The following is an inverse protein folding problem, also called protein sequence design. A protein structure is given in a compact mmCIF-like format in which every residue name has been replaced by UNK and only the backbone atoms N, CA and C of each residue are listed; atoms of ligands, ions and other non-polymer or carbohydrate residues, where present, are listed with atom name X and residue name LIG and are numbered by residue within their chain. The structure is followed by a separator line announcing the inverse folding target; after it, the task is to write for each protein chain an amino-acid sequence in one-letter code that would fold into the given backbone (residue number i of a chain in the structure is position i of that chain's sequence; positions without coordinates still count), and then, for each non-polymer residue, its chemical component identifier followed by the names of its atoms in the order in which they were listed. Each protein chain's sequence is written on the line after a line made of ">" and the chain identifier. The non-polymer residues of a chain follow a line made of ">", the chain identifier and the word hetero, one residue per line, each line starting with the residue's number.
data_IF_651721959979
#
_entry.id   IF_651721959979
#
_cell.length_a   1.000
_cell.length_b   1.000
_cell.length_c   1.000
_cell.angle_alpha   90.00
_cell.angle_beta   90.00
_cell.angle_gamma   90.00
#
_symmetry.space_group_name_H-M   'P 1'
#
loop_
_entity.id
_entity.type
_entity.pdbx_description
1 polymer ?
#
# COMPACT_ATOMS: atom_id res chain seq x y z
N UNK A 1 16.60 0.76 -1.13
CA UNK A 1 16.90 1.79 -2.58
C UNK A 1 18.03 0.45 -2.97
N UNK A 2 19.14 0.05 -2.47
CA UNK A 2 19.95 -0.48 -3.15
C UNK A 2 19.62 -1.74 -3.22
N UNK A 3 18.81 -2.65 -2.46
CA UNK A 3 18.35 -4.21 -3.11
C UNK A 3 16.87 -3.39 -4.38
N UNK A 4 16.52 -2.86 -4.34
CA UNK A 4 15.76 -2.38 -5.59
C UNK A 4 16.56 -2.64 -6.85
N UNK A 5 17.76 -1.86 -6.93
CA UNK A 5 18.55 -1.69 -7.95
C UNK A 5 19.43 -3.13 -8.05
N UNK A 6 19.97 -3.63 -7.19
CA UNK A 6 20.58 -4.87 -6.70
C UNK A 6 22.51 -4.45 -8.02
N UNK A 7 22.97 -3.26 -7.81
CA UNK A 7 23.58 -2.81 -8.84
C UNK A 7 24.79 -4.08 -9.12
N UNK A 8 25.53 -4.36 -9.94
CA UNK A 8 26.51 -4.65 -10.22
C UNK A 8 28.11 -4.75 -9.70
N UNK A 9 28.17 -3.61 -9.28
CA UNK A 9 28.81 -3.00 -8.19
C UNK A 9 28.75 -2.16 -7.13
N UNK A 10 29.39 -2.85 -6.08
CA UNK A 10 28.64 -2.44 -4.65
C UNK A 10 28.69 -0.97 -4.51
N UNK A 11 27.55 -0.63 -4.23
CA UNK A 11 27.55 0.92 -3.67
C UNK A 11 27.62 1.99 -4.69
N UNK A 12 27.82 0.93 -6.38
CA UNK A 12 28.09 1.95 -7.20
C UNK A 12 26.78 2.00 -8.25
N UNK A 13 25.43 2.47 -8.30
CA UNK A 13 24.51 2.90 -9.41
C UNK A 13 24.68 3.48 -10.49
N UNK A 14 24.58 2.36 -11.59
CA UNK A 14 24.97 3.01 -13.16
C UNK A 14 24.05 2.74 -13.71
N UNK A 15 23.30 3.61 -15.09
CA UNK A 15 22.54 3.69 -15.54
C UNK A 15 21.93 2.07 -16.44
N UNK A 16 23.06 1.16 -16.46
CA UNK A 16 22.59 0.16 -17.01
C UNK A 16 21.78 -0.79 -15.71
N UNK A 17 22.47 -0.44 -14.49
CA UNK A 17 21.55 -1.28 -13.36
C UNK A 17 20.05 -0.87 -13.28
N UNK A 18 20.09 0.66 -13.18
CA UNK A 18 18.25 0.97 -13.40
C UNK A 18 17.65 0.84 -15.05
N UNK A 19 18.47 0.16 -15.56
CA UNK A 19 17.46 -0.30 -17.19
C UNK A 19 17.26 -2.13 -16.89
N UNK A 20 18.23 -2.33 -16.19
CA UNK A 20 18.38 -4.40 -15.98
C UNK A 20 16.54 -3.71 -14.46
N UNK A 21 16.99 -2.96 -13.36
CA UNK A 21 16.09 -3.35 -12.13
C UNK A 21 14.48 -3.05 -12.84
N UNK A 22 14.36 -2.38 -13.54
CA UNK A 22 12.72 -2.46 -14.54
C UNK A 22 12.25 -1.58 -12.88
N UNK A 23 12.49 -0.86 -12.16
CA UNK A 23 11.91 -0.63 -11.02
C UNK A 23 12.62 1.62 -11.16
N UNK A 24 12.88 1.23 -12.02
CA UNK A 24 13.71 2.71 -12.22
C UNK A 24 12.80 3.96 -11.35
N UNK A 25 11.32 4.05 -12.36
CA UNK A 25 10.11 5.21 -11.62
C UNK A 25 10.18 5.00 -10.47
N UNK A 26 9.93 3.75 -9.81
CA UNK A 26 9.89 4.11 -8.58
C UNK A 26 11.31 4.86 -7.43
N UNK A 27 12.43 4.13 -7.99
CA UNK A 27 14.31 4.78 -7.58
C UNK A 27 13.83 6.24 -7.89
N UNK A 28 13.90 6.62 -8.84
CA UNK A 28 13.42 8.09 -9.00
C UNK A 28 12.34 8.52 -8.22
N UNK A 29 11.28 8.33 -8.22
CA UNK A 29 10.28 9.16 -7.42
C UNK A 29 10.98 9.07 -5.90
N UNK A 30 11.48 8.03 -5.07
CA UNK A 30 11.71 7.92 -3.84
C UNK A 30 12.98 9.21 -3.89
N UNK A 31 13.43 9.54 -4.27
CA UNK A 31 14.50 10.72 -4.27
C UNK A 31 14.24 11.92 -4.43
N UNK A 32 13.23 12.20 -5.38
CA UNK A 32 12.38 13.87 -6.05
C UNK A 32 11.49 13.83 -5.84
N UNK A 33 10.34 12.74 -5.86
CA UNK A 33 9.10 12.92 -5.84
C UNK A 33 8.53 12.28 -5.25
N UNK A 34 8.16 13.26 -4.20
CA UNK A 34 7.08 13.00 -2.51
C UNK A 34 5.80 12.20 -3.21
N UNK A 35 5.53 12.83 -3.96
CA UNK A 35 3.78 12.73 -4.10
C UNK A 35 3.76 10.95 -4.75
N UNK A 36 4.15 11.30 -5.79
CA UNK A 36 4.38 9.49 -6.16
C UNK A 36 4.55 8.53 -5.51
N UNK A 37 6.43 9.09 -4.45
CA UNK A 37 6.47 8.37 -3.38
C UNK A 37 5.46 7.51 -2.57
N UNK A 38 5.60 8.18 -2.23
CA UNK A 38 3.43 8.13 -0.94
C UNK A 38 2.38 7.15 -1.78
N UNK A 39 2.67 7.43 -3.04
CA UNK A 39 1.67 6.31 -4.05
C UNK A 39 2.47 4.89 -4.03
N UNK A 40 3.46 4.89 -3.72
CA UNK A 40 4.17 4.03 -4.78
C UNK A 40 4.28 2.91 -2.83
N UNK A 41 4.29 3.54 -2.07
CA UNK A 41 4.68 3.03 -0.93
C UNK A 41 3.39 2.49 -0.04
N UNK A 42 2.26 3.11 -0.12
CA UNK A 42 1.23 2.43 0.36
C UNK A 42 0.39 1.73 -1.04
N UNK A 43 0.88 1.34 -2.12
CA UNK A 43 0.63 0.28 -2.27
C UNK A 43 0.73 -0.91 -2.02
N UNK A 44 -0.03 -2.01 -2.07
CA UNK A 44 -0.40 -3.22 -1.61
C UNK A 44 1.06 -4.43 -2.50
N UNK A 45 1.77 -4.78 -1.28
CA UNK A 45 2.61 -5.36 -2.40
C UNK A 45 1.85 -6.55 -3.53
N UNK A 46 0.60 -7.03 -3.23
CA UNK A 46 -0.19 -8.02 -4.79
C UNK A 46 -0.59 -6.96 -5.62
N UNK A 47 -0.62 -5.86 -5.20
CA UNK A 47 -1.71 -4.63 -6.35
C UNK A 47 -0.88 -4.55 -7.90
N UNK A 48 0.47 -5.25 -7.77
CA UNK A 48 1.08 -5.07 -8.98
C UNK A 48 0.93 -6.81 -9.98
N UNK A 49 0.17 -7.76 -9.09
CA UNK A 49 -0.04 -9.22 -10.00
C UNK A 49 -1.65 -9.02 -10.39
N UNK A 50 -2.42 -7.89 -9.90
CA UNK A 50 -3.71 -7.30 -9.98
C UNK A 50 -3.95 -6.53 -11.27
N UNK A 51 -4.50 -6.68 -12.26
CA UNK A 51 -4.26 -6.33 -13.88
C UNK A 51 -5.40 -4.73 -13.15
N UNK A 52 -5.28 -3.61 -13.49
CA UNK A 52 -6.39 -2.92 -13.11
C UNK A 52 -6.94 -2.40 -13.91
N UNK A 53 -7.48 -3.47 -14.96
CA UNK A 53 -8.45 -3.37 -15.90
C UNK A 53 -9.75 -3.89 -14.85
N UNK A 54 -9.33 -4.60 -14.58
CA UNK A 54 -10.52 -5.95 -13.86
C UNK A 54 -10.79 -5.52 -12.40
N UNK A 55 -10.26 -5.04 -11.77
CA UNK A 55 -10.83 -4.27 -10.12
C UNK A 55 -10.43 -3.03 -10.12
N UNK A 56 -12.20 -2.70 -9.69
CA UNK A 56 -11.56 -1.14 -8.83
C UNK A 56 -10.51 -0.54 -8.18
N UNK A 57 -10.75 0.43 -8.25
CA UNK A 57 -9.89 1.46 -6.86
C UNK A 57 -9.85 0.92 -5.68
N UNK A 58 -8.77 0.11 -5.00
CA UNK A 58 -9.02 -0.57 -3.96
C UNK A 58 -8.90 0.59 -2.77
N UNK A 59 -10.01 -0.02 -1.91
CA UNK A 59 -9.88 1.07 -0.60
C UNK A 59 -8.53 1.07 0.16
N UNK A 60 -8.12 2.01 0.35
CA UNK A 60 -6.89 2.62 1.12
C UNK A 60 -7.01 2.08 2.49
N UNK A 61 -5.92 1.92 3.30
CA UNK A 61 -5.35 1.51 4.38
C UNK A 61 -6.51 2.06 5.58
N UNK A 62 -6.97 3.46 5.30
CA UNK A 62 -7.67 4.26 6.08
C UNK A 62 -9.07 4.08 5.90
N UNK A 63 -9.72 3.54 4.69
CA UNK A 63 -11.13 3.45 4.45
C UNK A 63 -11.24 1.95 4.94
N UNK A 64 -10.41 0.49 4.93
CA UNK A 64 -10.17 -0.21 5.47
C UNK A 64 -10.19 -0.34 7.41
N UNK A 65 -9.66 0.40 7.30
CA UNK A 65 -9.44 0.74 9.08
C UNK A 65 -11.06 1.38 9.51
N UNK A 66 -11.27 2.24 8.78
CA UNK A 66 -12.81 2.82 9.16
C UNK A 66 -13.67 1.84 8.97
N UNK A 67 -13.79 1.35 8.15
CA UNK A 67 -14.73 0.18 8.00
C UNK A 67 -14.78 -1.05 9.06
N UNK A 68 -13.66 -1.09 9.09
CA UNK A 68 -13.49 -2.34 10.44
C UNK A 68 -14.13 -1.85 11.48
N UNK A 69 -13.34 -0.44 12.17
CA UNK A 69 -13.79 0.32 13.27
C UNK A 69 -15.55 0.13 13.20
N UNK A 70 -15.82 0.98 12.38
CA UNK A 70 -17.43 0.77 12.20
C UNK A 70 -17.82 -0.43 12.31
N UNK A 71 -17.90 -1.74 11.88
CA UNK A 71 -18.26 -2.95 12.05
C UNK A 71 -18.71 -3.27 13.59
N UNK A 72 -17.15 -2.57 14.33
CA UNK A 72 -16.96 -3.05 15.78
C UNK A 72 -18.06 -2.30 16.36
N UNK A 73 -18.18 -1.06 16.10
CA UNK A 73 -18.70 -0.25 17.12
C UNK A 73 -20.39 -0.68 16.92
N UNK A 74 -20.87 -0.94 15.56
CA UNK A 74 -22.11 -1.59 15.04
C UNK A 74 -22.49 -2.98 15.80
N UNK A 75 -21.77 -3.71 16.29
CA UNK A 75 -21.59 -5.29 17.21
C UNK A 75 -21.42 -4.72 18.46
N UNK A 76 -20.85 -3.60 18.55
CA UNK A 76 -20.89 -3.50 20.24
C UNK A 76 -22.24 -2.33 21.01
N UNK A 77 -22.87 -1.78 19.80
CA UNK A 77 -24.45 -1.23 20.01
C UNK A 77 -25.54 -2.42 19.94
N UNK A 78 -25.27 -3.43 19.20
CA UNK A 78 -26.07 -4.34 19.25
C UNK A 78 -26.11 -5.15 20.18
N UNK A 79 -24.90 -5.14 20.96
CA UNK A 79 -24.35 -6.08 21.76
C UNK A 79 -25.29 -5.12 23.61
N UNK A 80 -24.91 -4.08 23.36
CA UNK A 80 -25.65 -3.09 24.60
C UNK A 80 -27.14 -3.11 24.51
N UNK A 81 -27.51 -3.02 23.41
CA UNK A 81 -28.63 -3.27 23.23
C UNK A 81 -29.60 -4.00 23.51
N UNK A 82 -28.94 -5.49 23.30
CA UNK A 82 -29.43 -6.79 24.19
C UNK A 82 -29.44 -6.89 25.60
N UNK A 83 -28.62 -6.33 26.13
CA UNK A 83 -28.12 -6.56 27.65
C UNK A 83 -29.23 -5.20 28.40
N UNK A 84 -29.44 -4.21 27.17
CA UNK A 84 -30.46 -3.03 28.12
C UNK A 84 -32.34 -3.79 27.72
N UNK A 85 -32.10 -4.78 27.07
CA UNK A 85 -33.40 -5.35 26.88
C UNK A 85 -33.71 -6.53 28.26
N UNK A 86 -33.04 -6.98 28.83
CA UNK A 86 -32.61 -8.00 29.74
C UNK A 86 -33.03 -7.42 31.31
N UNK A 87 -32.80 -6.17 31.81
CA UNK A 87 -32.99 -5.61 33.15
C UNK A 87 -34.33 -5.48 33.24
#
# INVERSE_FOLDING_TARGET
>A
MLDLVRPEVKDRVTLKDLKKCKMADIFFDTFFNLDKFLDHEQRDPFANIRDPETDGPEPSAWEKYAAEEYEILVVEEGANEHDLDEM
#
